data_IF_080998124667
#
_entry.id   IF_080998124667
#
_cell.length_a   1.000
_cell.length_b   1.000
_cell.length_c   1.000
_cell.angle_alpha   90.00
_cell.angle_beta   90.00
_cell.angle_gamma   90.00
#
_symmetry.space_group_name_H-M   'P 1'
#
loop_
_entity.id
_entity.type
_entity.pdbx_description
1 polymer ?
#
# COMPACT_ATOMS: atom_id res chain seq x y z
N UNK A 1 5.74 70.81 14.14
CA UNK A 1 5.11 69.96 14.80
C UNK A 1 4.05 69.25 14.05
N UNK A 2 5.05 67.58 13.40
CA UNK A 2 4.33 66.37 14.41
C UNK A 2 3.17 65.99 13.51
N UNK A 3 3.81 64.72 12.69
CA UNK A 3 4.47 63.71 12.24
C UNK A 3 4.00 62.91 13.33
N UNK A 4 2.72 62.43 12.47
CA UNK A 4 2.16 60.83 13.14
C UNK A 4 2.65 59.68 12.45
N UNK A 5 3.36 59.22 13.64
CA UNK A 5 4.04 57.56 12.93
C UNK A 5 2.60 57.05 12.81
N UNK A 6 2.50 56.19 11.79
CA UNK A 6 1.94 55.30 11.20
C UNK A 6 2.57 54.08 11.85
N UNK A 7 2.09 53.49 12.83
CA UNK A 7 2.28 51.87 13.10
C UNK A 7 2.54 50.78 12.22
N UNK A 8 3.48 49.83 11.79
CA UNK A 8 3.10 49.03 10.66
C UNK A 8 2.40 47.59 11.85
N UNK A 9 1.27 47.51 10.70
CA UNK A 9 0.35 47.02 10.88
C UNK A 9 0.92 45.67 11.03
N UNK A 10 0.89 44.62 12.10
CA UNK A 10 1.65 43.07 11.96
C UNK A 10 1.06 42.36 10.54
N UNK A 11 1.40 42.60 9.60
CA UNK A 11 1.10 41.67 8.44
C UNK A 11 1.41 39.76 9.19
N UNK A 12 0.19 39.47 9.76
CA UNK A 12 0.00 37.88 9.69
C UNK A 12 0.30 37.74 8.44
N UNK A 13 1.76 37.02 7.89
CA UNK A 13 2.35 36.46 7.05
C UNK A 13 1.48 35.16 7.39
N UNK A 14 -0.07 35.29 6.08
CA UNK A 14 -0.74 33.77 5.68
C UNK A 14 0.73 33.11 5.44
N UNK A 15 1.25 31.80 5.83
CA UNK A 15 2.17 31.05 5.44
C UNK A 15 1.19 30.54 3.23
N UNK A 16 2.02 30.86 2.55
CA UNK A 16 1.92 30.11 0.94
C UNK A 16 1.44 28.81 1.35
N UNK A 17 0.31 28.76 0.78
CA UNK A 17 -0.77 27.54 0.60
C UNK A 17 -0.13 26.16 0.75
N UNK A 18 1.01 25.71 0.11
CA UNK A 18 2.60 25.29 0.21
C UNK A 18 2.85 24.35 1.30
N UNK A 19 3.69 25.55 2.09
CA UNK A 19 3.92 25.61 3.43
C UNK A 19 3.03 25.03 4.43
N UNK A 20 2.04 25.74 4.49
CA UNK A 20 0.98 25.15 5.49
C UNK A 20 0.58 23.19 4.95
N UNK A 21 0.19 23.28 3.45
CA UNK A 21 0.10 22.29 3.22
C UNK A 21 1.48 21.02 3.43
N UNK A 22 2.92 21.41 3.68
CA UNK A 22 4.41 20.81 3.91
C UNK A 22 3.92 21.12 5.52
N UNK A 23 3.35 21.59 5.87
CA UNK A 23 3.47 21.37 7.71
C UNK A 23 2.56 20.35 7.93
N UNK A 24 1.39 20.53 7.75
CA UNK A 24 0.27 19.40 8.26
C UNK A 24 0.92 18.16 7.84
N UNK A 25 1.41 17.85 6.88
CA UNK A 25 1.85 16.70 6.37
C UNK A 25 3.33 16.06 7.16
N UNK A 26 4.30 17.07 7.50
CA UNK A 26 4.74 16.56 8.37
C UNK A 26 4.51 16.25 9.85
N UNK A 27 3.41 16.50 9.99
CA UNK A 27 2.49 16.68 11.35
C UNK A 27 1.92 15.25 11.56
N UNK A 28 1.53 15.09 9.94
CA UNK A 28 0.86 13.58 10.02
C UNK A 28 1.58 12.31 10.36
N UNK A 29 3.10 12.62 9.53
CA UNK A 29 4.19 11.65 9.37
C UNK A 29 4.37 11.52 11.37
N UNK A 30 4.89 12.49 11.77
CA UNK A 30 5.15 12.92 13.27
C UNK A 30 4.06 12.03 13.96
N UNK A 31 3.16 12.07 13.46
CA UNK A 31 1.81 11.35 14.59
C UNK A 31 2.31 9.60 14.45
N UNK A 32 2.17 9.60 13.11
CA UNK A 32 2.01 8.01 12.59
C UNK A 32 3.48 7.35 13.51
N UNK A 33 4.46 8.08 13.27
CA UNK A 33 5.61 7.28 13.93
C UNK A 33 5.65 7.32 15.77
N UNK A 34 4.88 8.39 16.42
CA UNK A 34 4.29 8.94 17.61
C UNK A 34 3.44 7.55 17.49
N UNK A 35 2.70 6.97 17.30
CA UNK A 35 1.53 6.21 17.39
C UNK A 35 2.25 4.59 17.38
N UNK A 36 3.43 4.72 15.92
CA UNK A 36 4.27 3.29 16.50
C UNK A 36 4.71 3.17 17.42
N UNK A 37 5.64 3.90 18.08
CA UNK A 37 6.47 4.35 19.17
C UNK A 37 5.46 4.19 20.28
N UNK A 38 4.22 4.87 20.40
CA UNK A 38 3.22 4.06 21.74
C UNK A 38 2.87 2.86 21.73
N UNK A 39 2.70 2.24 20.36
CA UNK A 39 2.26 0.57 20.43
C UNK A 39 3.79 0.01 20.57
N UNK A 40 4.76 0.19 20.42
CA UNK A 40 5.74 -0.56 20.44
C UNK A 40 6.19 -0.31 22.13
N UNK A 41 5.67 0.67 22.98
CA UNK A 41 5.90 0.85 24.51
C UNK A 41 5.34 -0.32 24.84
N UNK A 42 3.42 -0.22 24.12
CA UNK A 42 2.78 -0.97 24.95
C UNK A 42 2.65 -2.35 25.13
N UNK A 43 3.28 -2.98 23.59
CA UNK A 43 4.12 -3.93 23.24
C UNK A 43 4.74 -4.72 23.94
N UNK A 44 6.06 -3.70 24.22
CA UNK A 44 7.38 -4.47 25.44
C UNK A 44 6.75 -4.51 26.83
N UNK A 45 5.43 -4.14 27.17
CA UNK A 45 4.74 -4.63 28.87
C UNK A 45 4.21 -5.26 28.43
N UNK A 46 3.24 -5.81 27.47
CA UNK A 46 2.58 -6.89 27.49
C UNK A 46 3.41 -8.72 28.06
N UNK A 47 3.22 -9.40 28.80
CA UNK A 47 3.80 -10.59 28.80
C UNK A 47 2.82 -11.56 28.53
N UNK A 48 3.06 -12.64 28.34
CA UNK A 48 2.44 -13.59 27.59
C UNK A 48 0.92 -14.10 28.62
N UNK A 49 1.07 -14.19 29.85
CA UNK A 49 -0.34 -14.67 30.68
C UNK A 49 -1.04 -12.94 30.95
N UNK A 50 -0.23 -12.07 30.77
CA UNK A 50 -1.46 -10.58 30.12
C UNK A 50 -2.09 -10.59 28.90
N UNK A 51 -1.28 -10.89 27.62
CA UNK A 51 -1.51 -11.33 26.42
C UNK A 51 -3.12 -12.36 26.72
N UNK A 52 -2.71 -13.18 27.23
CA UNK A 52 -3.82 -14.45 27.59
C UNK A 52 -4.89 -13.79 28.21
N UNK A 53 -5.07 -12.85 28.91
CA UNK A 53 -5.87 -12.30 30.18
C UNK A 53 -6.90 -11.52 29.45
N UNK A 54 -5.88 -10.55 28.25
CA UNK A 54 -6.60 -9.72 27.43
C UNK A 54 -7.62 -10.79 26.56
N UNK A 55 -6.67 -11.25 25.50
CA UNK A 55 -7.58 -12.16 24.58
C UNK A 55 -8.43 -13.33 25.06
N UNK A 56 -8.51 -13.89 26.30
CA UNK A 56 -9.52 -14.46 27.27
C UNK A 56 -10.92 -13.83 27.45
N UNK A 57 -10.79 -12.38 27.44
CA UNK A 57 -12.20 -11.40 27.87
C UNK A 57 -13.57 -12.22 26.53
N UNK A 58 -14.41 -12.04 27.40
CA UNK A 58 -15.79 -11.93 26.55
C UNK A 58 -16.02 -11.25 25.62
N UNK A 59 -16.65 -12.10 24.65
CA UNK A 59 -17.13 -10.36 23.39
C UNK A 59 -18.05 -9.35 24.02
N UNK A 60 -18.92 -9.35 25.19
CA UNK A 60 -19.93 -8.41 26.19
C UNK A 60 -18.76 -7.38 26.73
N UNK A 61 -17.49 -7.72 27.09
CA UNK A 61 -16.20 -6.31 27.66
C UNK A 61 -16.13 -5.70 25.88
N UNK A 62 -16.40 -6.02 24.83
CA UNK A 62 -15.94 -5.50 23.60
C UNK A 62 -16.82 -5.11 22.85
N UNK A 63 -16.11 -4.02 22.00
CA UNK A 63 -16.90 -3.35 20.93
C UNK A 63 -16.93 -4.33 19.73
N UNK A 64 -17.96 -4.00 18.45
CA UNK A 64 -17.57 -4.38 16.75
C UNK A 64 -16.09 -4.50 16.66
N UNK A 65 -14.93 -3.33 17.05
CA UNK A 65 -13.67 -3.24 16.61
C UNK A 65 -12.84 -3.90 17.38
N UNK A 66 -13.55 -4.91 18.48
CA UNK A 66 -12.81 -5.29 19.79
C UNK A 66 -12.30 -4.68 20.92
N UNK A 67 -12.27 -3.19 20.57
CA UNK A 67 -11.64 -2.70 21.91
C UNK A 67 -12.40 -3.25 23.18
N UNK A 68 -11.57 -3.42 23.91
CA UNK A 68 -12.42 -3.47 25.32
C UNK A 68 -12.61 -2.08 25.92
N UNK A 69 -13.87 -2.48 26.54
CA UNK A 69 -14.93 -0.95 26.87
C UNK A 69 -14.61 -0.41 27.96
N UNK A 70 -13.87 -1.47 28.65
CA UNK A 70 -13.29 -0.82 30.07
C UNK A 70 -12.46 0.03 30.10
N UNK A 71 -12.06 0.92 30.88
CA UNK A 71 -11.48 2.13 30.46
C UNK A 71 -10.45 2.28 31.79
N UNK A 72 -10.81 1.40 32.21
CA UNK A 72 -9.90 1.19 34.06
C UNK A 72 -8.98 0.17 33.26
N UNK A 73 -9.49 -1.11 32.60
CA UNK A 73 -8.73 -1.57 32.06
C UNK A 73 -7.49 -1.60 31.03
N UNK A 74 -8.32 -0.66 30.24
CA UNK A 74 -7.49 -0.04 28.76
C UNK A 74 -6.13 1.11 29.43
N UNK A 75 -6.43 1.89 30.88
CA UNK A 75 -5.80 2.39 31.20
C UNK A 75 -4.65 1.47 32.06
N UNK A 76 -4.81 0.53 32.54
CA UNK A 76 -3.59 -0.27 32.92
C UNK A 76 -2.39 -0.16 32.05
N UNK A 77 -2.47 -0.37 31.07
CA UNK A 77 -1.61 -0.84 30.20
C UNK A 77 -1.35 0.21 29.23
N UNK A 78 -2.31 1.38 28.88
CA UNK A 78 -2.23 2.70 27.83
C UNK A 78 -1.87 3.51 29.03
N UNK A 79 -0.77 4.53 28.52
CA UNK A 79 -0.15 5.55 29.19
C UNK A 79 -1.56 6.56 29.14
N UNK A 80 -1.40 7.37 30.02
CA UNK A 80 -2.27 8.71 30.06
C UNK A 80 -1.59 9.90 29.06
N UNK A 81 -0.21 10.06 28.81
CA UNK A 81 0.67 10.63 28.03
C UNK A 81 1.58 9.84 27.96
N UNK A 82 2.43 9.81 26.41
CA UNK A 82 3.64 8.99 26.11
C UNK A 82 4.32 10.68 25.10
N UNK A 83 5.86 10.24 25.37
CA UNK A 83 6.41 11.35 24.67
C UNK A 83 6.11 12.76 24.82
N UNK A 84 5.43 12.99 25.98
CA UNK A 84 5.18 14.78 26.06
C UNK A 84 3.90 15.04 25.37
N UNK A 85 2.96 13.86 25.18
CA UNK A 85 1.82 13.73 24.07
C UNK A 85 0.99 13.21 24.97
N UNK A 86 -0.52 13.84 25.41
CA UNK A 86 -1.89 13.09 25.27
C UNK A 86 -2.23 11.98 24.68
N UNK A 87 -2.65 11.10 25.39
CA UNK A 87 -3.18 9.69 24.80
C UNK A 87 -4.61 9.82 25.09
N UNK A 88 -5.58 10.07 23.90
CA UNK A 88 -7.37 10.51 24.08
C UNK A 88 -7.89 9.14 24.72
N UNK A 89 -8.36 8.96 25.37
CA UNK A 89 -9.74 8.03 25.92
C UNK A 89 -10.33 7.58 24.56
N UNK A 90 -10.38 8.13 23.39
CA UNK A 90 -11.23 7.76 22.48
C UNK A 90 -10.12 6.83 21.50
N UNK A 91 -8.61 7.20 21.81
CA UNK A 91 -7.89 6.41 20.60
C UNK A 91 -7.11 5.43 21.70
N UNK A 92 -7.47 5.72 23.33
CA UNK A 92 -6.64 4.01 23.93
C UNK A 92 -6.66 2.63 23.86
N UNK A 93 -8.59 2.70 23.52
CA UNK A 93 -8.92 1.26 23.23
C UNK A 93 -8.51 0.96 22.06
N UNK A 94 -7.99 1.14 21.06
CA UNK A 94 -8.10 0.92 19.58
C UNK A 94 -6.26 0.62 20.10
N UNK A 95 -5.59 1.62 20.45
CA UNK A 95 -4.28 1.47 21.06
C UNK A 95 -4.08 -0.06 21.16
N UNK A 96 -4.43 -0.19 22.65
CA UNK A 96 -4.36 -1.13 23.05
C UNK A 96 -4.93 -2.77 22.18
N UNK A 97 -5.94 -2.95 21.77
CA UNK A 97 -6.28 -4.08 20.75
C UNK A 97 -5.12 -4.43 19.68
N UNK A 98 -4.28 -2.84 18.81
CA UNK A 98 -3.25 -3.33 18.36
C UNK A 98 -2.40 -3.49 18.39
N UNK A 99 -1.67 -2.47 20.12
CA UNK A 99 -0.74 -3.56 20.56
C UNK A 99 -0.75 -5.05 21.20
N UNK A 100 -1.90 -5.40 21.36
CA UNK A 100 -2.27 -6.74 21.67
C UNK A 100 -1.84 -8.00 20.37
N UNK A 101 -2.64 -7.49 19.06
CA UNK A 101 -2.41 -7.81 17.70
C UNK A 101 -0.59 -8.04 17.59
N UNK A 102 -0.14 -6.59 17.54
CA UNK A 102 1.44 -6.85 17.41
C UNK A 102 2.20 -7.87 17.81
N UNK A 103 1.92 -7.84 19.52
CA UNK A 103 2.24 -8.54 20.56
C UNK A 103 2.11 -10.30 20.34
N UNK A 104 0.93 -10.14 19.69
CA UNK A 104 0.77 -12.11 19.20
C UNK A 104 1.40 -12.44 18.37
N UNK A 105 1.58 -11.55 17.30
CA UNK A 105 2.59 -11.75 15.45
C UNK A 105 3.77 -11.88 16.21
N UNK A 106 4.75 -10.61 17.21
CA UNK A 106 5.78 -10.75 17.94
C UNK A 106 6.03 -12.05 18.56
N UNK A 107 5.00 -13.01 19.36
CA UNK A 107 5.57 -14.84 20.00
C UNK A 107 5.14 -15.39 18.84
N UNK A 108 4.52 -15.22 17.40
CA UNK A 108 4.24 -15.97 16.53
C UNK A 108 5.69 -16.28 15.27
N UNK A 109 6.60 -14.96 15.48
CA UNK A 109 7.07 -14.70 14.63
C UNK A 109 8.31 -15.92 14.79
N UNK A 110 8.60 -16.16 13.60
CA UNK A 110 9.95 -17.24 13.43
C UNK A 110 9.02 -19.10 13.18
N UNK A 111 7.96 -18.57 13.26
CA UNK A 111 7.47 -20.19 12.77
C UNK A 111 7.29 -20.37 11.43
N UNK A 112 7.63 -21.16 10.99
CA UNK A 112 8.06 -20.97 9.42
C UNK A 112 6.57 -21.33 8.76
N UNK A 113 6.04 -22.12 8.84
CA UNK A 113 4.52 -22.63 8.27
C UNK A 113 3.39 -20.97 8.01
N UNK A 114 4.04 -19.90 9.05
CA UNK A 114 2.91 -18.83 9.23
C UNK A 114 3.23 -18.12 8.11
N UNK A 115 2.32 -17.47 7.63
CA UNK A 115 3.39 -16.76 6.03
C UNK A 115 2.11 -14.96 6.18
N UNK A 116 1.61 -15.04 7.22
CA UNK A 116 0.33 -13.82 7.01
C UNK A 116 -0.53 -13.59 8.26
N UNK A 117 -0.61 -12.18 7.98
CA UNK A 117 -2.47 -12.68 9.29
C UNK A 117 -3.67 -11.46 8.13
N UNK A 118 -4.72 -12.33 8.76
CA UNK A 118 -6.07 -11.22 8.69
C UNK A 118 -6.78 -11.42 9.74
N UNK A 119 -8.36 -11.09 9.51
CA UNK A 119 -9.30 -10.70 10.87
C UNK A 119 -10.43 -11.42 10.22
N UNK A 120 -11.21 -12.21 10.42
CA UNK A 120 -11.96 -12.37 10.68
C UNK A 120 -13.21 -12.30 11.44
N UNK A 121 -14.42 -11.81 10.62
CA UNK A 121 -16.06 -11.96 11.50
C UNK A 121 -16.95 -13.39 11.19
N UNK A 122 -16.62 -14.05 12.47
CA UNK A 122 -17.99 -14.87 12.32
C UNK A 122 -19.23 -14.25 12.79
N UNK A 123 -20.10 -15.17 12.63
CA UNK A 123 -21.61 -14.42 12.52
C UNK A 123 -21.89 -13.90 13.87
N UNK A 124 -21.16 -13.83 15.00
CA UNK A 124 -20.92 -13.27 16.47
C UNK A 124 -20.58 -11.98 16.35
N UNK A 125 -19.98 -11.20 15.18
CA UNK A 125 -20.11 -9.99 15.00
C UNK A 125 -18.59 -9.28 15.82
N UNK A 126 -17.92 -10.37 16.76
CA UNK A 126 -16.51 -10.53 17.19
C UNK A 126 -15.11 -10.72 16.42
N UNK A 127 -14.88 -9.95 15.56
CA UNK A 127 -13.79 -10.06 14.69
C UNK A 127 -12.57 -11.09 15.63
N UNK A 128 -11.61 -11.43 14.71
CA UNK A 128 -10.48 -12.49 15.32
C UNK A 128 -9.38 -12.04 14.47
N UNK A 129 -8.59 -12.36 15.27
CA UNK A 129 -6.68 -12.35 14.68
C UNK A 129 -7.24 -13.64 14.04
N UNK A 130 -6.32 -13.85 12.84
CA UNK A 130 -6.82 -15.24 11.87
C UNK A 130 -4.68 -15.08 12.00
N UNK A 131 -4.42 -16.03 12.08
CA UNK A 131 -2.81 -16.72 11.83
C UNK A 131 -3.00 -16.89 10.49
N UNK A 132 -2.65 -17.06 9.45
CA UNK A 132 -2.81 -17.85 7.67
C UNK A 132 -1.12 -18.39 8.05
N UNK A 133 -1.68 -20.24 8.10
CA UNK A 133 -0.73 -21.11 7.96
C UNK A 133 -0.45 -22.23 6.25
N UNK A 134 0.68 -22.44 6.27
CA UNK A 134 0.81 -23.83 5.06
C UNK A 134 1.61 -24.38 5.78
N UNK A 135 1.42 -25.78 4.69
CA UNK A 135 2.53 -26.76 5.39
C UNK A 135 1.97 -27.63 6.20
N UNK A 136 3.32 -27.83 7.09
CA UNK A 136 3.19 -28.01 8.72
C UNK A 136 2.54 -27.24 9.54
N UNK A 137 1.69 -27.72 10.19
CA UNK A 137 0.62 -27.12 11.31
C UNK A 137 1.32 -26.76 12.51
N UNK A 138 1.26 -25.01 13.06
CA UNK A 138 2.53 -24.73 13.38
C UNK A 138 1.83 -25.00 14.91
N UNK A 139 2.74 -25.49 16.26
CA UNK A 139 2.73 -25.00 17.64
C UNK A 139 2.66 -24.39 18.07
N UNK A 140 1.35 -24.18 18.32
CA UNK A 140 0.82 -22.41 19.36
C UNK A 140 1.48 -22.73 20.40
N UNK A 141 2.32 -21.61 21.13
CA UNK A 141 2.53 -20.63 22.43
C UNK A 141 0.98 -21.02 23.22
N UNK A 142 1.56 -21.22 24.62
CA UNK A 142 0.58 -21.65 25.44
C UNK A 142 -0.53 -21.04 25.89
N UNK A 143 -0.10 -19.52 25.74
CA UNK A 143 -1.21 -18.42 25.90
C UNK A 143 -2.00 -18.20 24.70
N UNK A 144 -1.71 -18.70 23.72
CA UNK A 144 -3.16 -18.94 22.57
C UNK A 144 -3.75 -19.65 22.58
N UNK A 145 -2.98 -21.00 23.30
CA UNK A 145 -4.23 -21.92 23.30
C UNK A 145 -5.80 -21.75 23.83
N UNK A 146 -6.75 -22.65 23.67
CA UNK A 146 -8.08 -22.62 23.27
C UNK A 146 -8.62 -21.05 23.86
N UNK A 147 -8.36 -19.51 22.91
CA UNK A 147 -8.32 -18.02 22.80
C UNK A 147 -9.58 -17.78 22.28
N UNK A 148 -10.41 -17.50 22.12
CA UNK A 148 -11.19 -16.73 21.87
C UNK A 148 -11.06 -16.12 20.83
N UNK A 149 -10.46 -14.74 20.74
CA UNK A 149 -10.04 -13.76 19.65
C UNK A 149 -8.79 -14.36 18.87
N UNK A 150 -8.04 -15.38 18.68
CA UNK A 150 -7.25 -15.91 18.17
C UNK A 150 -7.51 -17.52 17.05
N UNK A 151 -7.46 -17.39 15.79
CA UNK A 151 -7.43 -17.89 15.33
C UNK A 151 -6.64 -18.64 14.46
N UNK A 152 -6.07 -19.99 14.13
CA UNK A 152 -5.37 -20.49 13.43
C UNK A 152 -5.70 -21.24 11.71
N UNK A 153 -5.36 -20.79 10.47
CA UNK A 153 -6.83 -21.05 10.13
C UNK A 153 -5.33 -21.71 8.68
N UNK A 154 -5.81 -22.28 8.02
CA UNK A 154 -5.11 -23.34 6.69
C UNK A 154 -5.56 -22.53 5.80
N UNK A 155 -4.36 -21.94 5.39
CA UNK A 155 -4.09 -20.91 4.18
C UNK A 155 -3.57 -21.06 3.01
N UNK A 156 -3.36 -20.55 1.66
CA UNK A 156 -3.24 -21.19 0.58
C UNK A 156 -1.76 -20.97 1.24
N UNK A 157 -1.09 -22.25 -0.11
CA UNK A 157 0.20 -22.22 -0.02
C UNK A 157 0.94 -20.90 -1.14
N UNK A 158 1.39 -20.06 -0.15
CA UNK A 158 1.88 -18.55 -1.44
C UNK A 158 2.84 -18.71 -3.08
N UNK A 159 3.44 -19.91 -2.63
CA UNK A 159 3.94 -20.35 -3.60
C UNK A 159 3.04 -20.63 -5.00
N UNK A 160 2.19 -21.14 -4.45
CA UNK A 160 1.01 -21.28 -6.30
C UNK A 160 0.58 -19.89 -6.82
N UNK A 161 0.74 -19.16 -5.94
CA UNK A 161 0.88 -17.80 -6.57
C UNK A 161 1.45 -17.23 -7.81
N UNK A 162 1.22 -17.40 -9.10
CA UNK A 162 1.80 -17.40 -10.06
C UNK A 162 1.89 -15.91 -10.42
N UNK A 163 2.53 -15.12 -10.97
CA UNK A 163 2.69 -14.14 -11.38
C UNK A 163 2.36 -13.85 -12.64
N UNK A 164 1.70 -13.05 -12.67
CA UNK A 164 0.88 -13.02 -14.11
C UNK A 164 1.62 -11.66 -14.86
N UNK A 165 2.95 -12.70 -15.29
CA UNK A 165 3.74 -12.23 -16.16
C UNK A 165 3.93 -12.77 -17.70
N UNK A 166 3.47 -12.62 -18.82
CA UNK A 166 4.08 -13.89 -19.77
C UNK A 166 4.77 -13.36 -21.05
N UNK A 167 6.27 -13.98 -21.60
CA UNK A 167 6.74 -13.80 -22.69
C UNK A 167 5.86 -14.05 -23.71
N UNK A 168 5.38 -13.20 -24.47
CA UNK A 168 4.92 -13.63 -26.13
C UNK A 168 6.23 -13.60 -26.70
N UNK A 169 6.53 -14.76 -27.59
CA UNK A 169 7.52 -15.05 -28.44
C UNK A 169 5.78 -15.03 -29.35
N UNK A 170 5.97 -14.13 -30.78
CA UNK A 170 5.26 -14.45 -32.17
C UNK A 170 6.51 -14.66 -33.02
N UNK A 171 6.24 -15.88 -33.53
CA UNK A 171 7.04 -16.61 -34.85
C UNK A 171 6.04 -15.83 -35.89
N UNK A 172 6.58 -14.33 -36.39
CA UNK A 172 6.40 -13.90 -37.79
C UNK A 172 6.98 -15.22 -38.70
N UNK A 173 5.95 -15.87 -39.22
CA UNK A 173 5.83 -16.63 -40.91
C UNK A 173 6.58 -16.00 -41.68
N UNK A 174 7.81 -15.42 -41.68
CA UNK A 174 8.46 -14.90 -43.14
C UNK A 174 9.66 -16.09 -43.25
N UNK A 175 10.05 -16.58 -44.61
CA UNK A 175 10.64 -17.69 -45.03
C UNK A 175 11.93 -17.32 -45.10
N UNK A 176 12.74 -16.44 -44.58
CA UNK A 176 14.11 -15.67 -44.59
C UNK A 176 14.49 -15.15 -43.46
N UNK A 177 14.87 -15.64 -42.45
CA UNK A 177 15.98 -14.98 -41.69
C UNK A 177 16.50 -16.21 -40.64
N UNK A 178 17.62 -16.56 -40.93
CA UNK A 178 18.19 -17.40 -39.97
C UNK A 178 18.49 -17.02 -38.25
N UNK A 179 17.88 -17.91 -37.18
CA UNK A 179 18.45 -17.94 -36.14
C UNK A 179 18.79 -16.78 -35.59
N UNK A 180 17.97 -16.07 -35.60
CA UNK A 180 18.29 -14.59 -33.83
C UNK A 180 17.05 -15.35 -33.08
N UNK A 181 17.43 -15.47 -32.39
CA UNK A 181 17.27 -15.92 -30.92
C UNK A 181 16.63 -14.49 -30.40
N UNK A 182 15.35 -13.82 -30.63
CA UNK A 182 15.65 -12.45 -30.09
C UNK A 182 15.04 -12.79 -28.37
N UNK A 183 15.74 -11.86 -27.84
CA UNK A 183 15.17 -11.72 -26.39
C UNK A 183 14.07 -11.94 -25.82
N UNK A 184 13.88 -12.84 -25.11
CA UNK A 184 12.34 -12.98 -24.05
C UNK A 184 12.17 -11.05 -23.66
N UNK A 185 11.34 -10.87 -23.60
CA UNK A 185 10.97 -9.58 -23.35
C UNK A 185 9.43 -9.81 -22.16
N UNK A 186 10.17 -9.00 -21.18
CA UNK A 186 8.89 -9.49 -20.02
C UNK A 186 7.48 -8.64 -20.49
N UNK A 187 6.29 -9.07 -20.70
CA UNK A 187 5.34 -7.62 -20.60
C UNK A 187 4.34 -7.48 -19.34
N UNK A 188 3.73 -6.31 -18.91
CA UNK A 188 2.70 -6.42 -18.19
C UNK A 188 1.91 -4.97 -18.09
N UNK A 189 0.97 -4.52 -17.27
CA UNK A 189 0.31 -3.47 -17.65
C UNK A 189 1.11 -2.00 -16.28
N UNK A 190 0.63 -0.52 -17.25
CA UNK A 190 1.00 0.22 -16.39
C UNK A 190 -0.35 0.16 -15.74
N UNK A 191 -0.14 0.47 -14.17
CA UNK A 191 -1.42 1.15 -13.40
C UNK A 191 -1.73 2.45 -13.30
N UNK A 192 -0.74 3.28 -13.34
CA UNK A 192 -1.12 4.55 -13.29
C UNK A 192 -0.08 5.73 -13.81
N UNK A 193 -0.16 6.94 -14.31
CA UNK A 193 0.83 8.09 -14.06
C UNK A 193 0.50 8.26 -12.96
N UNK A 194 1.29 9.31 -12.08
CA UNK A 194 1.77 9.62 -11.19
C UNK A 194 2.42 10.79 -11.22
N UNK A 195 2.84 11.84 -9.86
CA UNK A 195 3.97 12.69 -10.00
C UNK A 195 4.69 12.37 -8.30
N UNK A 196 5.56 12.17 -8.57
CA UNK A 196 6.71 12.05 -7.83
C UNK A 196 7.34 13.75 -7.62
N UNK A 197 7.22 13.48 -6.24
CA UNK A 197 7.64 15.11 -5.65
C UNK A 197 8.42 14.69 -4.22
N UNK A 198 9.58 15.92 -4.05
CA UNK A 198 10.42 15.54 -3.28
C UNK A 198 9.94 16.95 -1.89
N UNK A 199 10.04 16.27 -0.91
CA UNK A 199 9.02 16.71 0.16
C UNK A 199 9.67 18.12 0.79
N UNK A 200 11.20 17.95 0.84
CA UNK A 200 12.08 18.76 1.47
C UNK A 200 12.41 19.93 0.44
N UNK A 201 12.72 19.94 -0.64
CA UNK A 201 12.95 20.57 -1.39
C UNK A 201 12.36 21.17 -2.86
N UNK A 202 11.76 21.95 -2.59
CA UNK A 202 10.83 22.17 -3.66
C UNK A 202 11.44 23.02 -5.06
N UNK A 203 12.77 23.05 -4.98
CA UNK A 203 13.56 23.77 -6.46
C UNK A 203 13.58 22.32 -6.89
N UNK A 204 13.22 21.12 -6.28
CA UNK A 204 13.44 20.04 -7.55
C UNK A 204 12.75 19.72 -8.20
N UNK A 205 12.03 19.45 -9.41
CA UNK A 205 10.73 19.56 -10.45
C UNK A 205 10.16 18.19 -10.15
N UNK A 206 8.70 18.34 -9.90
CA UNK A 206 7.61 17.38 -10.36
C UNK A 206 8.00 16.85 -11.30
N UNK A 207 8.49 14.83 -11.04
CA UNK A 207 8.66 14.15 -11.99
C UNK A 207 7.24 13.20 -11.97
N UNK A 208 6.74 13.50 -13.82
CA UNK A 208 6.10 11.92 -13.81
C UNK A 208 6.54 10.61 -13.70
N UNK A 209 5.83 10.48 -13.27
CA UNK A 209 6.10 8.54 -13.52
C UNK A 209 5.09 7.57 -13.25
N UNK A 210 5.32 6.55 -14.38
CA UNK A 210 4.54 5.08 -14.41
C UNK A 210 4.44 4.27 -13.19
N UNK A 211 3.56 3.85 -12.77
CA UNK A 211 3.84 3.04 -11.65
C UNK A 211 3.03 1.65 -11.94
N UNK A 212 4.25 1.08 -12.04
CA UNK A 212 3.42 -0.71 -12.30
C UNK A 212 4.68 -1.85 -11.13
N UNK A 213 4.42 -2.80 -11.20
CA UNK A 213 5.27 -3.93 -10.35
C UNK A 213 6.68 -4.23 -10.97
N UNK A 214 7.33 -5.00 -10.50
CA UNK A 214 8.97 -5.08 -10.58
C UNK A 214 9.20 -6.31 -11.51
N UNK A 215 8.30 -7.42 -11.25
CA UNK A 215 8.51 -8.72 -12.34
C UNK A 215 8.37 -8.10 -13.91
N UNK A 216 7.45 -7.40 -13.84
CA UNK A 216 6.85 -6.99 -15.45
C UNK A 216 8.94 -6.13 -16.07
N UNK A 217 9.46 -5.83 -15.34
CA UNK A 217 10.46 -5.30 -15.92
C UNK A 217 11.69 -6.10 -16.02
N UNK A 218 12.72 -6.60 -17.17
CA UNK A 218 13.71 -7.41 -17.04
C UNK A 218 14.63 -6.69 -16.61
N UNK A 219 15.61 -7.42 -15.32
CA UNK A 219 16.97 -7.58 -15.35
C UNK A 219 17.92 -7.59 -16.84
N UNK A 220 18.55 -5.72 -16.71
CA UNK A 220 19.60 -5.57 -17.47
C UNK A 220 19.37 -5.16 -19.12
N UNK A 221 18.21 -5.27 -19.47
CA UNK A 221 17.74 -4.76 -20.81
C UNK A 221 17.99 -3.03 -20.80
N UNK A 222 18.65 -2.40 -21.65
CA UNK A 222 18.84 -1.35 -21.96
C UNK A 222 17.23 -0.49 -21.49
N UNK A 223 17.30 0.32 -20.56
CA UNK A 223 15.72 0.21 -19.84
C UNK A 223 14.67 1.08 -20.44
N UNK A 224 14.64 0.64 -21.82
CA UNK A 224 13.32 0.96 -22.55
C UNK A 224 12.28 0.26 -22.89
N UNK A 225 11.30 0.90 -22.10
CA UNK A 225 9.71 0.17 -21.80
C UNK A 225 8.83 0.92 -23.19
N UNK A 226 8.80 0.28 -23.70
CA UNK A 226 7.56 0.62 -24.92
C UNK A 226 6.26 0.87 -24.72
N UNK A 227 5.52 1.63 -24.38
CA UNK A 227 3.99 1.78 -23.71
C UNK A 227 3.01 1.20 -25.23
N UNK A 228 2.35 0.20 -25.01
CA UNK A 228 0.63 0.33 -26.10
C UNK A 228 -0.35 0.59 -25.81
N UNK A 229 -1.11 1.01 -26.36
CA UNK A 229 -2.54 1.32 -26.43
C UNK A 229 -3.39 0.79 -27.06
N UNK A 230 -4.81 0.38 -26.55
CA UNK A 230 -5.50 -0.72 -27.39
C UNK A 230 -6.03 0.28 -29.18
N UNK A 231 -5.86 1.63 -29.05
CA UNK A 231 -6.40 2.39 -30.39
C UNK A 231 -5.15 2.80 -31.42
N UNK A 232 -3.78 2.90 -30.71
CA UNK A 232 -2.40 3.45 -31.53
C UNK A 232 -1.38 2.95 -30.64
N UNK A 233 -0.59 2.75 -31.68
CA UNK A 233 0.74 1.98 -31.20
C UNK A 233 1.73 4.10 -30.79
N UNK A 234 1.64 4.63 -29.63
CA UNK A 234 2.38 5.18 -28.80
C UNK A 234 3.57 4.65 -28.65
N UNK A 235 4.15 4.47 -28.99
CA UNK A 235 5.47 3.72 -28.17
C UNK A 235 6.72 5.19 -27.71
N UNK A 236 6.05 5.03 -26.18
CA UNK A 236 6.95 5.76 -25.74
C UNK A 236 7.70 5.00 -24.66
N UNK A 237 8.67 5.88 -25.03
CA UNK A 237 10.23 4.94 -24.22
C UNK A 237 10.59 5.74 -22.77
N UNK A 238 9.61 4.64 -21.73
CA UNK A 238 9.97 4.75 -20.65
C UNK A 238 11.31 4.49 -19.70
N UNK A 239 11.80 5.12 -18.70
CA UNK A 239 13.12 4.16 -18.01
C UNK A 239 12.69 3.81 -16.57
N UNK A 240 13.73 2.76 -15.80
CA UNK A 240 13.26 2.39 -15.07
C UNK A 240 14.14 3.63 -13.55
N UNK A 241 13.19 4.17 -12.88
CA UNK A 241 13.77 5.72 -12.05
C UNK A 241 14.93 5.33 -11.05
N UNK A 242 15.82 6.12 -11.13
CA UNK A 242 17.26 5.73 -10.90
C UNK A 242 17.19 4.57 -9.36
N UNK A 243 16.42 5.09 -8.33
CA UNK A 243 15.92 4.47 -7.08
C UNK A 243 15.49 3.21 -7.06
N UNK A 244 14.78 3.07 -8.11
CA UNK A 244 13.80 1.67 -8.41
C UNK A 244 14.85 0.69 -9.80
N UNK A 245 15.87 1.39 -10.09
CA UNK A 245 16.32 0.28 -10.78
C UNK A 245 17.24 -1.37 -10.20
N UNK A 246 16.86 -2.27 -10.37
CA UNK A 246 16.92 -3.78 -10.50
C UNK A 246 18.34 -3.79 -10.15
N UNK A 247 19.12 -3.63 -11.15
CA UNK A 247 20.97 -4.27 -11.82
C UNK A 247 20.80 -5.16 -10.98
N UNK A 248 20.02 -6.44 -11.34
CA UNK A 248 20.06 -7.88 -11.17
C UNK A 248 19.88 -8.43 -9.97
N UNK A 249 19.33 -7.44 -9.01
CA UNK A 249 19.01 -7.80 -7.85
C UNK A 249 17.31 -8.29 -7.58
N UNK A 250 16.51 -8.42 -8.10
CA UNK A 250 14.98 -8.89 -8.43
C UNK A 250 14.19 -7.52 -7.70
N UNK A 251 15.03 -6.40 -7.15
CA UNK A 251 14.42 -5.66 -6.12
C UNK A 251 15.52 -4.17 -6.22
N UNK A 252 14.31 -2.90 -6.27
CA UNK A 252 15.12 -1.78 -6.41
C UNK A 252 16.07 -1.09 -5.32
N UNK A 253 16.78 -0.40 -5.85
CA UNK A 253 17.95 -0.15 -5.47
C UNK A 253 18.13 0.42 -4.06
N UNK A 254 17.38 1.13 -3.79
CA UNK A 254 16.74 1.71 -2.35
C UNK A 254 16.88 1.23 -1.35
N UNK A 255 16.41 -0.41 -1.82
CA UNK A 255 16.19 -1.79 -1.19
C UNK A 255 17.36 -2.79 -1.02
N UNK A 256 18.51 -2.57 -1.70
CA UNK A 256 19.58 -3.18 -1.52
C UNK A 256 20.27 -3.22 -0.44
N UNK A 257 20.71 -2.36 0.40
CA UNK A 257 21.25 -2.26 1.91
C UNK A 257 20.31 -3.33 3.36
N UNK A 258 19.16 -4.02 2.22
CA UNK A 258 18.25 -4.44 3.12
C UNK A 258 18.75 -6.24 3.23
N UNK A 259 18.76 -6.24 4.63
CA UNK A 259 19.14 -7.60 5.03
C UNK A 259 18.23 -8.51 3.94
N UNK A 260 16.92 -8.50 4.34
CA UNK A 260 15.70 -9.23 3.77
C UNK A 260 15.00 -8.92 3.42
N UNK A 261 14.93 -9.83 1.81
CA UNK A 261 13.60 -9.27 0.85
C UNK A 261 12.22 -9.05 1.18
N UNK A 262 11.28 -7.97 0.94
CA UNK A 262 9.91 -7.70 0.94
C UNK A 262 9.44 -7.52 0.04
N UNK A 263 8.56 -9.03 -0.50
CA UNK A 263 8.10 -9.10 -1.42
C UNK A 263 7.51 -7.79 -1.80
N UNK A 264 6.52 -7.52 -1.46
CA UNK A 264 5.32 -6.14 -1.35
C UNK A 264 6.47 -4.91 -1.99
N UNK A 265 7.21 -4.76 -1.30
CA UNK A 265 8.00 -3.43 -1.43
C UNK A 265 9.17 -3.78 -2.58
N UNK A 266 10.04 -5.12 -3.01
CA UNK A 266 10.87 -5.25 -3.50
C UNK A 266 9.91 -5.17 -5.16
N UNK A 267 9.01 -5.53 -5.38
CA UNK A 267 7.97 -4.92 -6.57
C UNK A 267 7.60 -4.04 -6.89
N UNK A 268 8.05 -2.86 -5.91
CA UNK A 268 7.68 -2.00 -6.32
C UNK A 268 8.27 -1.10 -7.42
N UNK A 269 7.63 -0.44 -8.60
CA UNK A 269 8.40 -0.10 -9.48
C UNK A 269 7.83 1.35 -10.26
N UNK A 270 9.12 2.22 -10.66
CA UNK A 270 8.48 3.86 -10.65
C UNK A 270 9.30 3.82 -12.18
N UNK A 271 8.55 3.81 -13.13
CA UNK A 271 9.21 4.49 -14.60
C UNK A 271 9.27 5.69 -14.98
N UNK A 272 10.21 6.33 -15.39
CA UNK A 272 10.40 8.23 -15.56
C UNK A 272 10.52 8.48 -16.84
N UNK A 273 9.77 9.40 -17.64
CA UNK A 273 9.82 9.61 -18.61
C UNK A 273 10.55 10.89 -18.76
N UNK A 274 11.22 11.47 -19.81
CA UNK A 274 12.08 12.96 -20.03
C UNK A 274 10.43 13.62 -21.03
N UNK A 275 9.91 13.29 -21.56
CA UNK A 275 8.81 13.44 -22.65
C UNK A 275 7.47 12.34 -22.14
N UNK A 276 6.52 13.18 -21.96
CA UNK A 276 5.08 12.80 -21.62
C UNK A 276 4.67 13.17 -22.91
N UNK A 277 3.97 12.38 -23.71
CA UNK A 277 3.53 12.92 -25.24
C UNK A 277 1.71 13.50 -24.20
N UNK A 278 1.56 14.26 -25.33
CA UNK A 278 0.17 14.69 -24.45
C UNK A 278 -1.08 13.84 -25.01
N UNK A 279 -0.96 12.99 -25.50
CA UNK A 279 -1.88 11.64 -25.91
C UNK A 279 -1.85 10.91 -24.47
N UNK A 280 -0.54 10.42 -24.36
CA UNK A 280 -0.17 9.91 -23.10
C UNK A 280 -1.06 9.97 -21.82
N UNK A 281 -0.31 11.57 -21.67
CA UNK A 281 -1.20 12.20 -20.75
C UNK A 281 -2.40 12.08 -20.76
N UNK A 282 -3.63 12.58 -21.91
CA UNK A 282 -4.95 12.22 -22.06
C UNK A 282 -5.53 10.84 -21.74
N UNK A 283 -4.74 9.57 -21.97
CA UNK A 283 -5.22 8.20 -21.76
C UNK A 283 -5.05 7.67 -20.43
N UNK A 284 -4.16 8.67 -19.92
CA UNK A 284 -3.86 7.69 -18.18
C UNK A 284 -3.97 9.18 -17.32
N UNK A 285 -4.74 10.48 -17.56
CA UNK A 285 -5.21 11.27 -16.76
C UNK A 285 -6.70 10.86 -16.39
N UNK A 286 -6.93 10.23 -15.52
CA UNK A 286 -8.03 9.62 -14.98
C UNK A 286 -8.75 10.76 -13.68
N UNK A 287 -8.39 12.37 -13.72
CA UNK A 287 -8.41 13.42 -12.60
C UNK A 287 -9.62 13.36 -12.18
N UNK A 288 -10.66 13.64 -12.77
CA UNK A 288 -12.15 13.90 -13.00
C UNK A 288 -13.01 12.56 -11.91
N UNK A 289 -12.55 11.49 -11.93
CA UNK A 289 -12.71 10.04 -12.21
C UNK A 289 -11.98 9.81 -10.12
N UNK A 290 -10.82 10.09 -10.00
CA UNK A 290 -10.36 10.26 -9.37
C UNK A 290 -10.44 10.56 -7.82
N UNK A 291 -10.62 9.49 -6.84
CA UNK A 291 -10.60 10.08 -5.07
C UNK A 291 -10.15 9.02 -4.30
N UNK A 292 -9.04 8.87 -3.91
CA UNK A 292 -8.40 8.14 -3.25
C UNK A 292 -9.25 7.77 -2.19
N UNK A 293 -9.92 8.93 -1.31
CA UNK A 293 -10.19 9.30 -0.02
C UNK A 293 -11.93 9.00 -0.17
N UNK A 294 -12.52 8.40 -1.39
CA UNK A 294 -14.12 8.58 -1.41
C UNK A 294 -14.60 7.07 -0.49
N UNK A 295 -13.84 6.04 -0.17
CA UNK A 295 -14.27 5.17 0.87
C UNK A 295 -14.23 5.70 1.78
N UNK A 296 -12.92 6.74 2.29
CA UNK A 296 -12.76 6.72 3.80
C UNK A 296 -13.14 8.14 4.93
N UNK A 297 -13.17 7.98 5.93
CA UNK A 297 -13.52 9.51 6.28
C UNK A 297 -12.20 10.07 6.52
N UNK A 298 -12.68 11.08 6.22
CA UNK A 298 -11.16 12.38 6.21
C UNK A 298 -11.30 12.87 7.33
N UNK A 299 -9.60 13.19 8.00
CA UNK A 299 -9.88 14.19 9.12
C UNK A 299 -9.94 15.20 9.07
N UNK A 300 -10.64 16.10 9.82
CA UNK A 300 -11.31 17.70 10.19
C UNK A 300 -10.02 18.19 9.98
N UNK A 301 -10.19 19.21 9.04
CA UNK A 301 -9.14 20.41 8.03
C UNK A 301 -8.31 19.69 7.33
N UNK A 302 -9.03 19.06 6.56
CA UNK A 302 -8.35 18.31 5.27
C UNK A 302 -8.98 19.03 4.37
N UNK A 303 -8.50 19.75 3.23
CA UNK A 303 -9.11 20.13 1.80
C UNK A 303 -9.39 18.81 1.48
N UNK A 304 -10.45 19.08 0.74
CA UNK A 304 -10.85 17.50 0.13
C UNK A 304 -10.73 17.48 -1.04
N UNK A 305 -10.64 18.80 -1.81
CA UNK A 305 -10.05 19.08 -2.97
C UNK A 305 -8.55 18.67 -3.37
N UNK A 306 -8.11 19.26 -2.49
CA UNK A 306 -6.89 19.16 -2.51
C UNK A 306 -6.15 17.22 -2.12
N UNK A 307 -7.37 16.99 -1.74
CA UNK A 307 -6.18 15.37 -1.35
C UNK A 307 -6.69 14.42 -1.91
N UNK A 308 -7.77 14.43 -2.78
CA UNK A 308 -8.63 13.50 -3.84
C UNK A 308 -7.13 12.34 -4.67
N UNK A 309 -6.16 13.37 -4.66
CA UNK A 309 -5.30 12.97 -5.84
C UNK A 309 -4.04 11.73 -5.15
N UNK A 310 -4.14 12.27 -3.83
CA UNK A 310 -3.34 11.61 -2.74
C UNK A 310 -3.25 10.30 -1.60
N UNK A 311 -2.66 9.18 -2.59
CA UNK A 311 -3.30 8.10 -1.63
C UNK A 311 -2.53 7.76 -0.10
N UNK A 312 -1.80 7.99 0.20
CA UNK A 312 -0.96 8.05 1.31
C UNK A 312 -1.25 9.73 1.96
N UNK A 313 -2.62 9.60 2.14
CA UNK A 313 -3.33 10.81 3.11
C UNK A 313 -3.59 10.32 4.16
N UNK A 314 -3.63 9.46 4.34
CA UNK A 314 -4.43 8.83 5.64
C UNK A 314 -3.92 7.77 6.33
N UNK A 315 -3.50 7.56 7.73
CA UNK A 315 -3.39 6.20 8.81
C UNK A 315 -3.07 4.72 7.50
N UNK A 316 -2.54 4.11 7.31
CA UNK A 316 -3.01 3.16 6.41
C UNK A 316 -3.63 1.80 7.74
N UNK A 317 -3.95 2.52 8.94
CA UNK A 317 -4.28 1.25 9.78
C UNK A 317 -6.01 1.62 9.66
N UNK A 318 -6.02 3.01 9.37
CA UNK A 318 -7.31 3.61 9.23
C UNK A 318 -8.01 3.20 7.91
N UNK A 319 -7.28 2.81 7.06
CA UNK A 319 -7.51 2.45 5.63
C UNK A 319 -7.86 0.60 5.98
N UNK A 320 -7.20 0.47 6.35
CA UNK A 320 -6.84 -1.21 6.83
C UNK A 320 -8.39 -1.45 7.11
N UNK A 321 -8.67 -0.88 8.63
CA UNK A 321 -10.16 -1.06 9.12
C UNK A 321 -10.79 -0.50 8.30
N UNK A 322 -10.72 0.43 7.87
CA UNK A 322 -11.78 0.73 6.81
C UNK A 322 -12.41 -0.03 5.54
N UNK A 323 -11.09 -0.68 4.89
CA UNK A 323 -11.57 -1.65 4.18
C UNK A 323 -12.22 -2.83 4.60
N UNK A 324 -11.55 -3.47 5.59
CA UNK A 324 -12.39 -4.79 6.07
C UNK A 324 -13.64 -4.74 6.73
N UNK A 325 -14.68 -3.34 7.06
CA UNK A 325 -15.92 -3.30 7.26
C UNK A 325 -16.46 -3.19 6.47
N UNK A 326 -15.91 -2.70 4.89
CA UNK A 326 -16.49 -3.00 3.82
C UNK A 326 -16.56 -4.06 2.74
N UNK A 327 -16.00 -5.11 3.53
CA UNK A 327 -16.16 -6.53 2.67
C UNK A 327 -17.34 -7.23 2.61
N UNK A 328 -17.71 -8.16 2.14
CA UNK A 328 -17.08 -7.92 0.39
C UNK A 328 -17.29 -6.63 -0.41
N UNK A 329 -16.35 -6.53 -1.24
CA UNK A 329 -16.20 -5.43 -1.66
C UNK A 329 -15.80 -5.36 -3.49
N UNK A 330 -17.13 -5.20 -4.24
CA UNK A 330 -16.55 -4.98 -5.75
C UNK A 330 -15.82 -4.19 -5.88
N UNK A 331 -14.54 -4.85 -7.22
CA UNK A 331 -12.95 -4.30 -7.06
C UNK A 331 -13.47 -4.38 -9.31
N UNK A 332 -12.56 -3.59 -9.53
CA UNK A 332 -12.10 -3.56 -10.86
C UNK A 332 -10.57 -3.72 -11.46
N UNK A 333 -10.16 -3.94 -12.01
CA UNK A 333 -9.08 -3.75 -12.93
C UNK A 333 -8.93 -3.42 -14.41
N UNK A 334 -8.02 -2.82 -14.85
CA UNK A 334 -7.59 -2.61 -16.46
C UNK A 334 -6.45 -3.19 -16.71
N UNK A 335 -6.33 -4.03 -17.10
CA UNK A 335 -5.16 -5.24 -17.24
C UNK A 335 -4.70 -5.36 -18.83
N UNK A 336 -3.63 -5.47 -19.15
CA UNK A 336 -3.40 -5.66 -20.57
C UNK A 336 -3.47 -7.14 -21.29
N UNK A 337 -3.94 -8.03 -20.49
CA UNK A 337 -4.35 -9.26 -20.83
C UNK A 337 -5.87 -9.59 -20.54
N UNK A 338 -6.66 -9.12 -19.74
CA UNK A 338 -7.70 -9.15 -19.71
C UNK A 338 -8.72 -8.10 -20.20
N UNK A 339 -8.22 -6.98 -20.65
CA UNK A 339 -8.92 -5.86 -20.46
C UNK A 339 -9.68 -5.17 -19.60
N UNK A 340 -10.76 -4.59 -19.44
CA UNK A 340 -10.97 -4.38 -18.15
C UNK A 340 -12.45 -5.41 -17.61
N UNK A 341 -11.98 -5.67 -16.57
CA UNK A 341 -12.67 -6.57 -15.52
C UNK A 341 -12.99 -6.62 -13.92
N UNK A 342 -13.99 -7.49 -13.47
CA UNK A 342 -14.26 -7.40 -12.26
C UNK A 342 -14.59 -8.23 -11.74
N UNK A 343 -14.24 -8.06 -9.94
CA UNK A 343 -13.90 -9.52 -8.75
C UNK A 343 -14.59 -9.05 -7.60
N UNK A 344 -14.35 -9.45 -7.05
CA UNK A 344 -14.84 -9.66 -5.36
C UNK A 344 -13.78 -9.47 -4.19
N UNK A 345 -13.36 -7.92 -3.86
CA UNK A 345 -12.53 -8.00 -2.76
C UNK A 345 -13.21 -9.14 -1.44
N UNK A 346 -12.36 -10.12 -0.90
CA UNK A 346 -13.17 -10.50 0.32
C UNK A 346 -12.16 -10.97 0.90
N UNK A 347 -10.81 -10.59 1.21
CA UNK A 347 -9.91 -10.60 2.11
C UNK A 347 -8.88 -9.80 2.01
N UNK A 348 -7.91 -8.94 3.51
CA UNK A 348 -7.40 -8.19 3.30
C UNK A 348 -6.19 -8.89 4.01
N UNK A 349 -4.92 -9.06 4.05
CA UNK A 349 -3.53 -9.95 4.91
C UNK A 349 -2.81 -9.10 4.98
N UNK A 350 -2.39 -8.50 6.11
CA UNK A 350 -1.32 -8.36 6.64
C UNK A 350 0.00 -9.22 6.44
N UNK A 351 1.26 -9.20 6.45
CA UNK A 351 2.12 -9.79 5.31
C UNK A 351 3.08 -9.56 6.77
N UNK A 352 3.72 -10.32 6.49
CA UNK A 352 4.57 -10.76 7.97
C UNK A 352 6.35 -9.88 7.77
N UNK A 353 6.53 -8.98 8.60
CA UNK A 353 7.70 -8.35 9.26
C UNK A 353 8.64 -8.85 9.40
N UNK A 354 9.70 -9.46 8.87
CA UNK A 354 10.27 -10.84 9.21
C UNK A 354 11.91 -10.10 9.62
N UNK A 355 11.87 -8.97 10.15
CA UNK A 355 12.94 -8.18 10.74
C UNK A 355 13.50 -8.91 12.25
N UNK A 356 13.86 -9.73 12.64
CA UNK A 356 14.08 -10.62 13.59
C UNK A 356 15.95 -10.58 13.87
N UNK A 357 16.82 -9.43 13.19
CA UNK A 357 17.86 -9.83 13.52
C UNK A 357 18.96 -8.77 13.33
N UNK A 358 18.36 -7.54 12.74
CA UNK A 358 18.79 -6.15 12.44
C UNK A 358 19.41 -5.56 14.43
N UNK A 359 20.08 -5.57 15.22
CA UNK A 359 20.96 -5.08 15.92
C UNK A 359 21.31 -3.68 15.59
N UNK A 360 21.71 -3.66 14.09
CA UNK A 360 22.22 -2.59 13.82
C UNK A 360 21.62 -1.60 12.20
N UNK A 361 21.24 -0.82 12.49
CA UNK A 361 20.65 0.61 11.42
C UNK A 361 19.32 -0.15 10.85
N UNK A 362 18.42 0.77 10.83
CA UNK A 362 17.24 1.08 10.48
C UNK A 362 16.19 0.14 10.21
N UNK A 363 15.37 -0.04 11.42
CA UNK A 363 13.81 -1.12 11.52
C UNK A 363 13.16 -0.97 10.16
N UNK A 364 12.72 -1.81 9.25
CA UNK A 364 11.95 -1.69 8.48
C UNK A 364 10.73 -1.94 9.11
N UNK A 365 9.94 -0.68 9.52
CA UNK A 365 8.46 -1.09 10.28
C UNK A 365 7.27 -0.18 9.10
N UNK A 366 7.62 -0.28 7.90
CA UNK A 366 6.58 -0.32 6.91
C UNK A 366 5.60 -0.88 6.99
N UNK A 367 4.19 -0.89 7.40
CA UNK A 367 3.10 -2.28 6.95
C UNK A 367 2.50 -2.63 5.52
N UNK A 368 3.10 -3.92 5.02
CA UNK A 368 2.92 -4.37 3.71
C UNK A 368 1.30 -5.46 4.01
N UNK A 369 0.29 -4.83 3.29
CA UNK A 369 -0.96 -5.30 3.08
C UNK A 369 -1.33 -6.20 1.40
N UNK A 370 -1.81 -7.31 1.46
CA UNK A 370 -1.92 -7.79 0.33
C UNK A 370 -3.57 -7.91 0.01
N UNK A 371 -4.39 -7.66 -0.73
CA UNK A 371 -5.86 -7.38 -0.61
C UNK A 371 -5.89 -8.93 -1.79
N UNK A 372 -6.73 -9.62 -1.58
CA UNK A 372 -7.35 -11.21 -1.75
C UNK A 372 -8.79 -10.61 -2.60
N UNK A 373 -8.48 -11.04 -4.34
CA UNK A 373 -9.69 -10.84 -4.87
C UNK A 373 -10.23 -12.16 -5.29
N UNK A 374 -11.87 -12.58 -5.20
CA UNK A 374 -11.76 -13.86 -5.74
C UNK A 374 -12.71 -13.56 -7.44
N UNK A 375 -12.63 -14.08 -8.05
CA UNK A 375 -13.07 -14.38 -9.37
C UNK A 375 -14.68 -13.98 -9.64
N UNK A 376 -15.69 -13.66 -10.02
CA UNK A 376 -16.70 -13.85 -10.57
C UNK A 376 -17.20 -15.09 -11.58
N UNK A 377 -16.17 -15.64 -12.81
CA UNK A 377 -16.35 -16.69 -12.72
C UNK A 377 -15.09 -17.31 -13.57
N UNK A 378 -15.19 -18.67 -13.74
CA UNK A 378 -13.89 -19.12 -14.32
C UNK A 378 -13.98 -18.25 -16.10
N UNK A 379 -14.90 -18.22 -16.49
CA UNK A 379 -15.29 -18.14 -17.85
C UNK A 379 -14.66 -16.54 -18.21
N UNK A 380 -14.77 -15.73 -16.79
CA UNK A 380 -14.71 -14.27 -17.04
C UNK A 380 -13.22 -14.24 -15.79
N UNK A 381 -12.13 -14.14 -16.21
CA UNK A 381 -11.14 -14.61 -14.93
C UNK A 381 -10.65 -13.11 -14.59
N UNK A 382 -10.63 -12.85 -13.34
CA UNK A 382 -10.06 -11.22 -13.39
C UNK A 382 -9.26 -11.00 -13.34
N UNK A 383 -8.15 -12.45 -13.88
CA UNK A 383 -6.60 -11.87 -14.35
C UNK A 383 -6.10 -12.79 -15.07
N UNK A 384 -5.17 -12.51 -16.11
CA UNK A 384 -4.98 -13.56 -17.05
C UNK A 384 -2.68 -12.99 -17.06
N UNK A 385 -1.45 -13.61 -17.52
CA UNK A 385 -1.06 -13.62 -17.77
C UNK A 385 -0.59 -11.76 -18.86
N UNK A 386 0.25 -10.90 -18.35
CA UNK A 386 0.59 -10.09 -18.75
C UNK A 386 -0.66 -8.87 -18.01
N UNK A 387 -1.58 -8.68 -16.70
CA UNK A 387 -1.98 -8.26 -16.37
C UNK A 387 -1.57 -6.93 -15.25
N UNK A 388 -0.21 -8.44 -14.47
CA UNK A 388 0.62 -7.67 -13.59
C UNK A 388 1.00 -6.19 -13.41
N UNK A 389 1.05 -4.91 -12.57
CA UNK A 389 1.21 -3.91 -12.65
C UNK A 389 -0.38 -3.14 -13.00
N UNK A 390 -1.48 -3.58 -13.11
CA UNK A 390 -2.46 -2.71 -13.14
C UNK A 390 -3.02 -2.44 -12.36
N UNK A 391 -3.88 -1.29 -11.92
CA UNK A 391 -4.55 -0.42 -10.88
C UNK A 391 -6.04 -1.30 -10.63
N UNK A 392 -5.63 -1.81 -9.56
CA UNK A 392 -6.87 -2.58 -8.87
C UNK A 392 -7.87 -1.41 -7.82
N UNK A 393 -8.98 -1.30 -8.22
CA UNK A 393 -10.01 -0.15 -7.78
C UNK A 393 -11.17 -0.66 -7.60
N UNK A 394 -11.97 0.52 -6.63
CA UNK A 394 -13.35 0.49 -6.69
C UNK A 394 -14.55 1.94 -7.19
N UNK A 395 -15.13 1.40 -7.08
CA UNK A 395 -16.16 2.92 -8.06
C UNK A 395 -17.26 3.07 -6.67
N UNK A 396 -16.97 4.09 -6.63
CA UNK A 396 -17.86 4.84 -5.06
C UNK A 396 -18.16 6.08 -5.85
N UNK A 397 -19.72 6.53 -5.73
CA UNK A 397 -20.65 7.75 -6.47
C UNK A 397 -20.00 8.14 -8.16
N UNK A 398 -19.61 7.23 -8.79
CA UNK A 398 -19.08 7.69 -10.07
C UNK A 398 -17.30 7.97 -9.88
N UNK A 399 -16.82 7.56 -9.02
CA UNK A 399 -15.47 8.27 -8.87
C UNK A 399 -14.71 6.50 -8.98
N UNK A 400 -13.13 6.31 -9.41
CA UNK A 400 -12.34 5.87 -9.18
C UNK A 400 -11.82 5.55 -7.74
N UNK A 401 -11.56 4.64 -6.70
CA UNK A 401 -10.95 4.81 -5.56
C UNK A 401 -9.74 3.58 -5.91
N UNK A 402 -8.89 4.29 -5.93
CA UNK A 402 -7.50 3.42 -6.08
C UNK A 402 -7.54 2.50 -5.10
N UNK A 403 -6.91 1.56 -4.83
CA UNK A 403 -6.91 0.47 -3.70
C UNK A 403 -5.79 -0.69 -3.79
N UNK A 404 -5.53 -0.87 -4.80
CA UNK A 404 -4.00 -1.37 -4.98
C UNK A 404 -3.27 -1.64 -6.21
N UNK A 405 -2.21 -2.45 -6.56
CA UNK A 405 -1.56 -2.55 -7.71
C UNK A 405 -1.41 -3.95 -7.56
N UNK A 406 -1.86 -5.18 -8.51
CA UNK A 406 -2.03 -6.13 -9.23
C UNK A 406 -0.77 -6.91 -9.17
N UNK A 407 -0.36 -8.19 -8.68
CA UNK A 407 0.90 -8.54 -8.95
C UNK A 407 0.70 -9.97 -9.40
N UNK A 408 -0.26 -10.47 -9.22
CA UNK A 408 -0.51 -12.66 -9.69
C UNK A 408 -1.55 -13.33 -9.20
N UNK A 409 -1.96 -14.42 -9.54
CA UNK A 409 -3.23 -14.77 -9.61
C UNK A 409 -2.53 -16.49 -9.18
N UNK A 410 -3.79 -16.88 -8.46
CA UNK A 410 -3.89 -18.73 -8.29
C UNK A 410 -4.92 -19.08 -9.45
N UNK A 411 -4.99 -19.27 -10.61
CA UNK A 411 -6.44 -19.38 -11.42
C UNK A 411 -6.88 -21.34 -10.61
N UNK A 412 -6.30 -21.74 -9.64
CA UNK A 412 -7.02 -23.05 -9.90
C UNK A 412 -7.75 -22.70 -8.36
N UNK A 413 -7.35 -21.84 -7.64
CA UNK A 413 -8.57 -21.45 -6.46
C UNK A 413 -9.64 -19.96 -7.44
N UNK A 414 -8.89 -19.51 -8.34
CA UNK A 414 -10.12 -18.51 -8.94
C UNK A 414 -9.89 -17.14 -8.07
N UNK A 415 -8.81 -16.61 -7.38
CA UNK A 415 -8.32 -15.71 -6.97
C UNK A 415 -6.72 -14.79 -7.42
N UNK A 416 -7.15 -13.08 -7.18
CA UNK A 416 -6.17 -13.05 -8.03
C UNK A 416 -5.71 -11.85 -6.45
N UNK A 417 -4.43 -10.94 -6.22
CA UNK A 417 -3.71 -10.81 -5.87
C UNK A 417 -3.17 -9.14 -5.74
N UNK A 418 -3.36 -8.35 -4.75
CA UNK A 418 -2.60 -6.85 -5.18
C UNK A 418 -2.20 -6.28 -3.61
N UNK A 419 -1.31 -5.78 -4.16
CA UNK A 419 -0.71 -5.23 -2.80
C UNK A 419 -1.32 -3.82 -2.90
N UNK A 420 -1.67 -3.21 -1.40
CA UNK A 420 -2.27 -2.56 -1.28
C UNK A 420 -1.39 -0.88 -1.60
N UNK A 421 -1.95 0.10 -2.29
CA UNK A 421 -1.52 1.11 -3.06
C UNK A 421 -0.80 2.16 -1.59
N UNK A 422 -1.42 1.93 -0.24
CA UNK A 422 -1.11 2.82 0.84
C UNK A 422 0.55 1.92 1.27
N UNK A 423 0.60 0.57 1.16
CA UNK A 423 2.09 0.72 1.51
C UNK A 423 3.05 0.64 0.81
N UNK A 424 2.75 0.51 -0.40
CA UNK A 424 3.85 1.03 -1.51
C UNK A 424 4.21 2.80 -1.55
N UNK A 425 2.88 3.49 -1.33
CA UNK A 425 3.07 4.90 -1.50
C UNK A 425 3.67 5.46 0.20
N UNK A 426 3.41 4.79 1.44
CA UNK A 426 4.21 5.08 2.57
C UNK A 426 5.92 4.45 2.34
N UNK A 427 6.03 3.05 2.04
CA UNK A 427 7.54 3.04 1.79
C UNK A 427 8.19 4.06 0.97
N UNK A 428 8.00 4.52 0.06
CA UNK A 428 8.53 5.57 -0.66
C UNK A 428 8.66 6.73 0.09
N UNK A 429 7.24 7.29 0.69
CA UNK A 429 7.57 8.22 1.47
C UNK A 429 8.56 8.17 3.25
N UNK A 430 8.15 7.27 3.41
CA UNK A 430 9.38 7.09 4.48
C UNK A 430 10.66 6.56 4.61
N UNK A 431 10.85 5.84 3.11
CA UNK A 431 13.02 5.66 2.61
C UNK A 431 13.33 6.63 2.17
N UNK A 432 12.29 7.37 1.08
CA UNK A 432 12.61 8.05 0.26
C UNK A 432 12.70 9.81 0.19
N UNK A 433 12.09 10.21 1.23
CA UNK A 433 11.20 11.71 1.17
C UNK A 433 10.66 12.14 -0.07
N UNK A 434 9.87 11.24 -0.59
CA UNK A 434 9.22 11.20 -2.03
C UNK A 434 7.74 10.69 -1.76
N UNK A 435 7.41 11.97 -2.37
CA UNK A 435 5.49 11.66 -2.39
C UNK A 435 5.00 11.27 -3.44
N UNK A 436 4.50 10.02 -3.96
CA UNK A 436 3.59 9.90 -4.86
C UNK A 436 2.36 10.27 -4.70
N UNK A 437 1.64 10.71 -5.80
CA UNK A 437 0.24 11.44 -6.19
C UNK A 437 -0.76 10.43 -7.47
N UNK A 438 -1.35 11.04 -7.94
CA UNK A 438 -2.54 10.80 -8.88
C UNK A 438 -2.12 11.97 -9.58
N UNK A 439 -1.50 11.96 -11.32
CA UNK A 439 -1.38 13.11 -11.71
C UNK A 439 -2.88 13.61 -12.35
N UNK A 440 -3.14 14.87 -12.14
CA UNK A 440 -4.47 15.42 -12.37
C UNK A 440 -3.90 16.65 -13.56
N UNK A 441 -4.40 17.07 -14.38
CA UNK A 441 -4.77 18.03 -15.51
C UNK A 441 -4.80 19.28 -14.88
N UNK A 442 -4.48 19.88 -14.04
CA UNK A 442 -4.78 20.97 -13.69
C UNK A 442 -3.09 21.51 -12.60
N UNK A 443 -2.77 19.78 -12.34
CA UNK A 443 -1.03 20.10 -11.60
C UNK A 443 -0.10 19.31 -12.56
N UNK A 444 -0.51 18.62 -13.63
CA UNK A 444 0.78 18.68 -14.92
C UNK A 444 1.21 19.75 -15.64
N UNK A 445 1.84 20.12 -15.08
CA UNK A 445 3.24 21.53 -15.45
C UNK A 445 3.97 20.81 -16.47
N UNK A 446 3.31 20.03 -17.14
CA UNK A 446 3.98 19.83 -18.97
C UNK A 446 2.75 21.46 -19.61
N UNK A 447 3.40 22.30 -19.43
CA UNK A 447 3.30 23.52 -20.10
C UNK A 447 4.13 22.99 -21.35
N UNK A 448 2.99 22.90 -22.83
CA UNK A 448 3.69 23.06 -23.68
C UNK A 448 3.95 23.81 -23.94
N UNK A 449 5.79 23.85 -24.13
CA UNK A 449 6.44 25.05 -24.67
C UNK A 449 6.14 24.56 -26.33
N UNK A 450 4.61 24.91 -26.70
CA UNK A 450 4.04 25.10 -27.73
C UNK A 450 4.21 26.53 -28.29
N UNK A 451 5.00 27.13 -29.30
CA UNK A 451 5.48 27.69 -29.87
C UNK A 451 4.45 28.50 -30.43
#
# INVERSE_FOLDING_TARGET
MNGETGSPSERHLVPPASEERRRQWIERRARRDWKRRLRAHIVSGLTDDILRDLLIRPAEERDEHRNILDMEIVRQYVPLEFEGRSVPDVDAPRELTWATEDAVKRRLRGIESIYGYTRSEPYNRTSRLVALWYGEEPVLPEFLKDVLYFELRLGNDPSNIRLDSSCKVYPVDSPSISNVTQPIRSFGSLGFLALLEHRVHSKIPVRHVGVTVGHVVDDGTEDTIELETDDQMCPVQLQVAPNFERQGRRRPAFRHSWARPRECFDEICLLETNTLSDELVALYHVSDAIDCNALFSLPSGIDPVGSLTVPALLDIDDVYDSLIEMLPLEVHKFGAGTGQTTGTLVDIQDLEDDDTYSTQAVRDDTQAFKLKIEWLSPDEPFAQDGDSGSLVYARHHGKTVPLGIHYGSDEGLRVSYSYLLWSWCEEIDNKLDLRLTFCSPGRCRYQSSSS
#
